data_IF_670221167822
#
_entry.id   IF_670221167822
#
_cell.length_a   1.000
_cell.length_b   1.000
_cell.length_c   1.000
_cell.angle_alpha   90.00
_cell.angle_beta   90.00
_cell.angle_gamma   90.00
#
_symmetry.space_group_name_H-M   'P 1'
#
loop_
_entity.id
_entity.type
_entity.pdbx_description
1 polymer ?
#
# COMPACT_ATOMS: atom_id res chain seq x y z
N UNK A 1 19.68 4.19 -32.41
CA UNK A 1 18.00 4.11 -32.58
C UNK A 1 16.89 2.98 -31.61
N UNK A 2 17.99 1.83 -31.64
CA UNK A 2 17.08 0.71 -30.86
C UNK A 2 16.61 0.83 -30.14
N UNK A 3 17.45 1.55 -28.80
CA UNK A 3 17.04 1.44 -27.75
C UNK A 3 15.94 1.84 -27.11
N UNK A 4 15.19 3.12 -27.79
CA UNK A 4 13.85 3.83 -27.13
C UNK A 4 12.59 2.81 -27.61
N UNK A 5 13.08 1.74 -28.12
CA UNK A 5 11.56 0.72 -28.71
C UNK A 5 11.44 -0.47 -27.44
N UNK A 6 12.88 -0.99 -27.06
CA UNK A 6 12.72 -1.54 -26.10
C UNK A 6 12.07 -1.30 -24.46
N UNK A 7 12.45 -0.27 -24.13
CA UNK A 7 12.29 0.48 -23.18
C UNK A 7 10.61 1.37 -22.76
N UNK A 8 10.52 1.04 -23.92
CA UNK A 8 8.85 2.36 -24.05
C UNK A 8 8.23 0.48 -24.10
N UNK A 9 8.67 -0.82 -24.35
CA UNK A 9 7.79 -1.87 -24.51
C UNK A 9 8.03 -2.76 -22.74
N UNK A 10 9.10 -2.18 -22.18
CA UNK A 10 9.39 -2.45 -20.15
C UNK A 10 8.28 -1.87 -20.03
N UNK A 11 8.45 -0.52 -20.01
CA UNK A 11 7.14 0.70 -19.32
C UNK A 11 6.06 0.04 -19.68
N UNK A 12 5.44 -0.55 -20.65
CA UNK A 12 4.00 -0.74 -20.91
C UNK A 12 3.60 -2.08 -20.32
N UNK A 13 4.93 -3.22 -20.06
CA UNK A 13 4.71 -4.23 -19.52
C UNK A 13 4.70 -4.10 -17.89
N UNK A 14 5.20 -3.34 -17.04
CA UNK A 14 4.96 -2.82 -16.11
C UNK A 14 3.63 -2.02 -15.64
N UNK A 15 3.56 -1.17 -16.45
CA UNK A 15 2.23 -0.79 -16.16
C UNK A 15 0.87 -1.60 -15.96
N UNK A 16 1.12 -1.96 -17.16
CA UNK A 16 0.54 -3.51 -17.06
C UNK A 16 0.42 -4.35 -16.06
N UNK A 17 1.16 -4.56 -15.22
CA UNK A 17 1.37 -5.44 -14.34
C UNK A 17 0.74 -4.63 -13.10
N UNK A 18 0.99 -3.41 -12.58
CA UNK A 18 0.64 -2.45 -12.14
C UNK A 18 -0.85 -2.24 -12.23
N UNK A 19 -1.38 -2.23 -13.11
CA UNK A 19 -2.91 -1.87 -13.20
C UNK A 19 -3.82 -3.38 -13.39
N UNK A 20 -2.91 -4.51 -13.48
CA UNK A 20 -3.97 -5.90 -12.75
C UNK A 20 -3.19 -6.28 -11.43
N UNK A 21 -2.38 -5.54 -11.01
CA UNK A 21 -2.12 -5.61 -10.06
C UNK A 21 -3.36 -4.71 -8.79
N UNK A 22 -3.91 -3.72 -9.17
CA UNK A 22 -5.12 -2.91 -9.09
C UNK A 22 -6.08 -3.42 -9.18
N UNK A 23 -6.40 -3.95 -9.88
CA UNK A 23 -7.44 -4.72 -10.81
C UNK A 23 -8.14 -5.59 -9.69
N UNK A 24 -6.84 -7.16 -9.06
CA UNK A 24 -6.59 -7.84 -8.09
C UNK A 24 -6.67 -7.10 -7.02
N UNK A 25 -6.64 -6.45 -6.31
CA UNK A 25 -6.69 -5.40 -5.13
C UNK A 25 -8.51 -4.94 -4.84
N UNK A 26 -8.52 -4.11 -6.28
CA UNK A 26 -10.28 -4.25 -6.07
C UNK A 26 -11.16 -5.27 -5.89
N UNK A 27 -10.31 -6.30 -6.41
CA UNK A 27 -11.46 -7.18 -6.31
C UNK A 27 -11.63 -8.38 -5.03
N UNK A 28 -10.20 -8.04 -4.39
CA UNK A 28 -9.69 -8.60 -3.11
C UNK A 28 -10.62 -8.00 -2.37
N UNK A 29 -11.83 -8.46 -1.60
CA UNK A 29 -12.46 -8.13 -0.64
C UNK A 29 -11.69 -8.70 0.59
N UNK A 30 -11.51 -8.22 1.65
CA UNK A 30 -11.48 -8.42 3.38
C UNK A 30 -12.10 -8.97 3.61
N UNK A 31 -12.19 -9.82 5.13
CA UNK A 31 -13.71 -10.32 5.97
C UNK A 31 -14.01 -9.22 7.00
N UNK A 32 -12.74 -7.40 6.52
CA UNK A 32 -12.79 -6.64 8.00
C UNK A 32 -12.09 -5.44 8.02
N UNK A 33 -12.21 -5.30 8.32
CA UNK A 33 -11.55 -3.47 8.70
C UNK A 33 -9.85 -3.38 8.59
N UNK A 34 -8.90 -3.79 7.76
CA UNK A 34 -7.78 -4.48 7.97
C UNK A 34 -6.64 -3.53 6.42
N UNK A 35 -7.31 -2.99 5.49
CA UNK A 35 -6.54 -2.52 4.27
C UNK A 35 -6.53 -1.50 4.57
N UNK A 36 -4.73 -1.04 4.60
CA UNK A 36 -4.18 0.02 4.84
C UNK A 36 -3.58 0.20 3.42
N UNK A 37 -3.91 1.40 2.93
CA UNK A 37 -3.26 2.51 1.85
C UNK A 37 -2.59 3.10 2.77
N UNK A 38 -1.25 3.06 2.14
CA UNK A 38 -0.06 3.99 2.40
C UNK A 38 0.51 4.81 1.03
N UNK A 39 0.34 5.32 1.23
CA UNK A 39 0.93 6.76 -0.08
C UNK A 39 1.79 7.80 0.27
N UNK A 40 3.05 7.68 -0.32
CA UNK A 40 4.35 8.42 0.13
C UNK A 40 4.83 9.36 -0.56
N UNK A 41 4.65 10.79 -1.10
CA UNK A 41 5.02 11.73 -1.84
C UNK A 41 6.54 11.47 -1.91
N UNK A 42 7.24 11.80 -2.83
CA UNK A 42 9.27 12.03 -2.88
C UNK A 42 8.84 13.39 -2.29
N UNK A 43 10.37 13.19 -1.53
CA UNK A 43 10.04 14.56 -0.79
C UNK A 43 9.72 14.44 0.58
N UNK A 44 8.93 13.12 1.21
CA UNK A 44 8.82 13.08 2.77
C UNK A 44 9.70 11.90 3.05
N UNK A 45 10.18 11.91 4.83
CA UNK A 45 10.83 11.71 5.48
C UNK A 45 10.34 10.07 5.94
N UNK A 46 10.77 8.72 5.67
CA UNK A 46 10.70 7.21 6.35
C UNK A 46 10.38 7.66 7.36
N UNK A 47 11.19 8.45 8.33
CA UNK A 47 11.00 8.44 10.01
C UNK A 47 9.53 9.15 10.31
N UNK A 48 9.26 10.53 9.30
CA UNK A 48 8.22 11.26 9.66
C UNK A 48 6.71 10.05 9.36
N UNK A 49 6.72 9.35 8.99
CA UNK A 49 5.61 8.06 8.40
C UNK A 49 6.41 7.02 9.20
N UNK A 50 6.95 6.58 9.73
CA UNK A 50 7.05 5.89 11.30
C UNK A 50 6.66 6.06 12.03
N UNK A 51 6.55 7.77 12.65
CA UNK A 51 6.17 8.11 13.79
C UNK A 51 4.77 7.98 13.24
N UNK A 52 4.15 8.88 12.45
CA UNK A 52 2.61 8.73 12.28
C UNK A 52 2.19 7.11 12.33
N UNK A 53 2.67 6.24 11.60
CA UNK A 53 1.85 5.17 12.11
C UNK A 53 2.59 4.54 13.06
N UNK A 54 3.23 4.69 14.02
CA UNK A 54 3.60 4.21 15.80
C UNK A 54 2.51 5.27 16.37
N UNK A 55 1.95 6.21 16.31
CA UNK A 55 1.00 7.23 16.74
C UNK A 55 -0.39 6.47 16.55
N UNK A 56 -0.61 5.98 15.42
CA UNK A 56 -1.67 5.41 14.88
C UNK A 56 -1.75 4.04 15.39
N UNK A 57 -0.81 3.37 15.36
CA UNK A 57 -0.61 1.89 16.25
C UNK A 57 -1.24 2.24 17.60
N UNK A 58 -0.78 3.51 18.31
CA UNK A 58 -1.25 3.51 19.96
C UNK A 58 -2.70 3.71 19.98
N UNK A 59 -3.15 4.55 18.76
CA UNK A 59 -4.18 4.62 18.79
C UNK A 59 -5.73 3.75 18.54
N UNK A 60 -4.63 3.17 17.41
CA UNK A 60 -5.61 1.48 17.07
C UNK A 60 -5.97 0.84 18.80
N UNK A 61 -4.87 0.54 19.47
CA UNK A 61 -5.25 0.38 20.49
C UNK A 61 -6.40 0.13 21.69
N UNK A 62 -6.30 1.62 21.35
CA UNK A 62 -7.87 1.81 22.23
C UNK A 62 -9.08 1.25 21.40
N UNK A 63 -9.43 0.76 20.30
CA UNK A 63 -10.21 -0.23 19.51
C UNK A 63 -11.16 -0.58 20.53
N UNK A 64 -12.08 -0.68 20.66
CA UNK A 64 -13.03 -1.68 21.61
C UNK A 64 -13.03 -3.09 20.76
N UNK A 65 -13.56 -2.98 19.83
CA UNK A 65 -13.55 -4.42 19.33
C UNK A 65 -12.47 -5.28 18.58
N UNK A 66 -12.09 -5.96 19.68
CA UNK A 66 -10.70 -7.14 19.67
C UNK A 66 -10.25 -7.38 18.57
N UNK A 67 -11.61 -8.13 17.59
CA UNK A 67 -11.16 -8.65 16.11
C UNK A 67 -10.63 -7.11 15.24
N UNK A 68 -11.11 -6.16 15.36
CA UNK A 68 -10.69 -5.33 14.27
C UNK A 68 -9.59 -4.75 15.01
N UNK A 69 -9.23 -4.76 16.68
CA UNK A 69 -7.73 -3.79 16.93
C UNK A 69 -6.68 -5.11 16.66
N UNK A 70 -7.07 -6.45 16.82
CA UNK A 70 -5.83 -6.97 16.13
C UNK A 70 -5.27 -7.12 15.16
N UNK A 71 -6.76 -6.84 14.17
CA UNK A 71 -5.92 -6.97 12.35
C UNK A 71 -5.45 -5.42 11.99
N UNK A 72 -6.03 -3.95 12.52
CA UNK A 72 -5.33 -2.97 12.44
C UNK A 72 -4.27 -2.61 12.97
N UNK A 73 -3.75 -3.45 14.62
CA UNK A 73 -2.15 -3.56 14.83
C UNK A 73 -1.16 -4.59 13.85
N UNK A 74 -1.93 -5.66 13.51
CA UNK A 74 -1.16 -6.31 12.70
C UNK A 74 -0.80 -5.65 11.19
N UNK A 75 -2.05 -5.05 10.30
CA UNK A 75 -1.29 -4.67 8.98
C UNK A 75 -0.74 -2.98 9.82
N UNK A 76 -0.65 -2.57 10.58
CA UNK A 76 0.10 -1.11 10.58
C UNK A 76 1.79 -1.79 11.38
N UNK A 77 1.68 -3.30 11.94
CA UNK A 77 3.37 -3.72 12.76
C UNK A 77 3.84 -4.15 10.79
N UNK A 78 2.89 -4.39 10.19
CA UNK A 78 3.18 -5.20 8.84
C UNK A 78 4.24 -4.19 7.76
N UNK A 79 3.35 -2.95 7.68
CA UNK A 79 3.71 -1.06 7.19
C UNK A 79 4.75 -1.58 7.38
N UNK A 80 5.07 -1.04 8.73
CA UNK A 80 6.12 -0.57 9.22
C UNK A 80 7.63 -1.36 9.44
N UNK A 81 6.82 -2.92 9.47
CA UNK A 81 8.54 -4.08 8.72
C UNK A 81 8.89 -3.48 7.15
N UNK A 82 7.76 -3.39 6.19
CA UNK A 82 8.00 -2.86 5.00
C UNK A 82 8.68 -1.37 4.74
N UNK A 83 8.32 -0.57 5.70
CA UNK A 83 8.73 0.86 5.78
C UNK A 83 9.89 0.91 5.75
N UNK A 84 10.59 0.11 6.84
CA UNK A 84 11.96 0.13 7.45
C UNK A 84 13.07 -0.59 6.35
N UNK A 85 12.25 -1.39 5.51
CA UNK A 85 13.55 -2.04 4.24
C UNK A 85 13.78 -0.56 3.74
N UNK A 86 13.00 0.76 3.19
CA UNK A 86 13.12 1.73 2.28
C UNK A 86 13.96 2.71 3.55
N UNK A 87 15.16 2.73 3.28
CA UNK A 87 15.94 4.28 4.38
C UNK A 87 15.64 5.32 3.55
N UNK A 88 15.30 5.25 2.38
CA UNK A 88 14.23 7.16 1.62
C UNK A 88 13.67 6.67 0.76
N UNK A 89 12.46 7.35 0.63
CA UNK A 89 11.69 7.73 -0.40
C UNK A 89 11.97 8.17 -1.75
N UNK A 90 11.46 6.93 -2.38
CA UNK A 90 12.03 7.04 -3.92
C UNK A 90 11.90 8.27 -4.44
N UNK A 91 12.31 8.59 -5.77
CA UNK A 91 11.84 9.93 -6.47
C UNK A 91 10.73 9.91 -6.92
N UNK A 92 9.99 8.82 -6.98
CA UNK A 92 8.68 9.12 -7.11
C UNK A 92 7.36 8.96 -6.59
N UNK A 93 7.67 8.53 -5.32
CA UNK A 93 6.61 8.47 -3.70
C UNK A 93 6.86 7.03 -4.37
N UNK A 94 5.86 6.51 -2.74
CA UNK A 94 6.33 5.05 -2.55
C UNK A 94 4.87 4.86 -1.83
N UNK A 95 4.05 3.50 -2.89
CA UNK A 95 3.10 3.07 -2.54
C UNK A 95 3.29 1.84 -1.53
N UNK A 96 2.45 1.61 -0.65
CA UNK A 96 2.22 0.41 0.14
C UNK A 96 0.98 0.14 0.66
N UNK A 97 0.60 -1.04 -0.08
CA UNK A 97 -0.69 -1.38 -0.12
C UNK A 97 -1.03 -2.87 1.63
N UNK A 98 -1.13 -2.87 2.25
CA UNK A 98 -1.31 -3.50 3.07
C UNK A 98 -2.58 -4.04 4.04
N UNK A 99 -2.76 -5.60 3.79
CA UNK A 99 -4.21 -6.30 4.30
C UNK A 99 -4.48 -7.49 4.42
N UNK A 100 -5.66 -8.15 5.03
CA UNK A 100 -5.22 -9.14 5.02
C UNK A 100 -6.78 -9.54 3.91
N UNK A 101 -6.79 -10.39 3.11
CA UNK A 101 -8.05 -10.68 2.06
C UNK A 101 -8.08 -12.18 2.65
N UNK A 102 -9.45 -12.73 2.46
CA UNK A 102 -9.87 -14.04 2.52
C UNK A 102 -9.83 -14.97 1.10
N UNK A 103 -9.25 -15.63 0.88
CA UNK A 103 -9.25 -16.24 -0.68
C UNK A 103 -10.45 -17.21 -0.46
N UNK A 104 -10.72 -17.80 -1.89
CA UNK A 104 -11.86 -18.89 -2.22
C UNK A 104 -11.96 -20.20 -1.22
N UNK A 105 -10.43 -20.76 -0.77
CA UNK A 105 -10.52 -21.68 -0.36
C UNK A 105 -10.93 -21.14 1.44
N UNK A 106 -11.15 -20.05 1.90
CA UNK A 106 -11.77 -19.61 3.37
C UNK A 106 -9.86 -19.32 4.08
N UNK A 107 -9.23 -19.35 3.77
CA UNK A 107 -7.70 -19.10 4.86
C UNK A 107 -7.95 -17.57 4.14
N UNK A 108 -7.17 -16.95 5.05
CA UNK A 108 -6.85 -15.77 5.60
C UNK A 108 -5.77 -15.61 4.95
N UNK A 109 -5.47 -14.95 3.74
CA UNK A 109 -3.73 -14.64 3.33
C UNK A 109 -3.62 -12.99 3.98
N UNK A 110 -2.87 -12.51 4.02
CA UNK A 110 -1.75 -11.12 3.92
C UNK A 110 -0.93 -11.05 2.60
N UNK A 111 -1.57 -9.88 2.45
CA UNK A 111 -0.86 -8.93 1.19
C UNK A 111 -0.40 -7.62 1.21
N UNK A 112 1.07 -7.87 0.99
CA UNK A 112 1.72 -6.65 1.35
C UNK A 112 2.35 -6.66 0.31
N UNK A 113 2.31 -5.47 -0.49
CA UNK A 113 2.33 -5.15 -1.77
C UNK A 113 3.01 -3.40 -1.56
N UNK A 114 4.50 -3.08 -1.88
CA UNK A 114 4.87 -2.04 -2.06
C UNK A 114 5.58 -2.05 -3.39
N UNK A 115 5.30 -0.77 -3.68
CA UNK A 115 5.45 -0.44 -5.54
C UNK A 115 5.95 1.37 -5.07
N UNK A 116 6.88 1.39 -6.56
CA UNK A 116 7.45 3.24 -6.79
C UNK A 116 5.81 3.45 -7.97
N UNK A 117 5.56 4.29 -7.90
CA UNK A 117 4.41 4.67 -9.17
C UNK A 117 5.43 5.49 -10.32
N UNK A 118 4.84 5.69 -11.22
CA UNK A 118 5.52 5.63 -12.80
C UNK A 118 5.77 7.25 -12.54
N UNK A 119 4.51 7.65 -12.03
CA UNK A 119 4.27 9.13 -12.04
C UNK A 119 4.80 9.53 -10.70
N UNK A 120 4.98 10.63 -10.13
CA UNK A 120 5.38 11.46 -8.93
C UNK A 120 4.10 11.98 -8.28
N UNK A 121 3.82 11.00 -6.73
CA UNK A 121 2.89 11.23 -6.42
C UNK A 121 2.82 12.61 -5.03
N UNK A 122 1.88 13.78 -5.35
CA UNK A 122 2.20 15.03 -4.64
C UNK A 122 1.28 14.74 -3.36
N UNK A 123 0.61 14.06 -3.21
CA UNK A 123 -0.42 13.25 -2.17
C UNK A 123 0.39 12.53 -1.49
N UNK A 124 0.05 13.10 0.08
CA UNK A 124 -0.07 11.85 0.97
C UNK A 124 -1.27 11.68 1.26
N UNK A 125 -1.44 9.81 1.30
CA UNK A 125 -2.55 9.58 1.81
C UNK A 125 -2.35 8.11 2.75
N UNK A 126 -3.34 8.31 4.04
CA UNK A 126 -2.97 6.93 4.98
C UNK A 126 -4.73 6.93 4.96
N UNK A 127 -5.01 5.61 4.45
CA UNK A 127 -6.50 5.33 4.89
C UNK A 127 -6.58 3.79 5.02
N UNK A 128 -7.52 3.25 6.15
CA UNK A 128 -7.41 1.97 7.02
C UNK A 128 -9.03 1.90 6.68
N UNK A 129 -9.75 1.48 5.64
CA UNK A 129 -10.74 0.78 5.26
C UNK A 129 -11.40 -0.63 5.23
N UNK A 130 -12.16 -1.23 4.98
CA UNK A 130 -12.66 -2.22 4.42
C UNK A 130 -12.06 -2.57 2.74
N UNK A 131 -12.16 -1.82 2.12
CA UNK A 131 -11.37 -1.67 0.77
C UNK A 131 -9.75 -1.14 0.74
N UNK A 132 -9.53 -1.41 -0.52
CA UNK A 132 -7.85 -0.51 -0.84
C UNK A 132 -8.43 0.25 -1.63
N UNK A 133 -8.23 1.49 -1.36
CA UNK A 133 -8.23 3.12 -2.16
C UNK A 133 -6.85 3.20 -3.16
N UNK A 134 -7.19 2.38 -4.32
CA UNK A 134 -6.50 2.75 -5.29
C UNK A 134 -7.05 4.28 -5.98
N UNK A 135 -7.71 4.95 -5.89
CA UNK A 135 -7.81 6.21 -7.09
C UNK A 135 -6.92 7.13 -6.96
N UNK A 136 -6.07 7.27 -6.10
CA UNK A 136 -4.40 8.01 -6.14
C UNK A 136 -4.07 7.75 -7.53
N UNK A 137 -4.14 6.52 -7.65
CA UNK A 137 -3.63 5.77 -9.04
C UNK A 137 -4.42 5.94 -10.42
N UNK A 138 -4.92 6.77 -10.57
CA UNK A 138 -6.03 7.33 -11.68
C UNK A 138 -4.89 8.64 -12.36
N UNK A 139 -4.62 7.91 -13.36
CA UNK A 139 -3.39 8.34 -14.25
C UNK A 139 -5.05 8.90 -15.03
N UNK A 140 -5.39 10.50 -15.36
CA UNK A 140 -5.92 11.11 -16.08
C UNK A 140 -4.31 11.52 -16.60
#
# INVERSE_FOLDING_TARGET
MAEQLQESSDKNVEIWKIKKLIKSLEAARGNGTSMISLIIPPRDQVPRIAKMLADEYGTASNIKSRVNRLSVLSAITSVQARLKLYNKVPNNGLVIYCGTIVTEDGKEKKVNIDFEPFKPINTSLYLCDNKFHTEVNHFE
#
